data_IF_760405380990
#
_entry.id   IF_760405380990
#
_cell.length_a   1.000
_cell.length_b   1.000
_cell.length_c   1.000
_cell.angle_alpha   90.00
_cell.angle_beta   90.00
_cell.angle_gamma   90.00
#
_symmetry.space_group_name_H-M   'P 1'
#
loop_
_entity.id
_entity.type
_entity.pdbx_description
1 polymer ?
#
# COMPACT_ATOMS: atom_id res chain seq x y z
N UNK A 1 12.81 -7.89 -11.27
CA UNK A 1 11.96 -8.21 -9.49
C UNK A 1 10.49 -8.56 -10.10
N UNK A 2 10.02 -9.29 -8.89
CA UNK A 2 8.82 -10.27 -8.93
C UNK A 2 7.56 -9.92 -10.02
N UNK A 3 7.26 -8.60 -10.38
CA UNK A 3 6.10 -8.72 -11.25
C UNK A 3 7.25 -8.24 -12.86
N UNK A 4 8.20 -8.37 -13.03
CA UNK A 4 8.53 -8.38 -14.73
C UNK A 4 9.53 -9.72 -14.68
N UNK A 5 9.19 -10.36 -13.71
CA UNK A 5 9.56 -12.21 -13.75
C UNK A 5 7.92 -12.82 -13.80
N UNK A 6 6.75 -12.15 -14.01
CA UNK A 6 5.73 -12.78 -14.07
C UNK A 6 5.08 -13.72 -13.45
N UNK A 7 5.98 -13.67 -11.74
CA UNK A 7 5.94 -14.89 -11.08
C UNK A 7 4.54 -14.14 -9.86
N UNK A 8 4.43 -13.01 -9.90
CA UNK A 8 3.09 -12.79 -8.58
C UNK A 8 1.99 -12.01 -9.61
N UNK A 9 0.92 -12.27 -9.16
CA UNK A 9 -0.69 -11.88 -10.05
C UNK A 9 -0.99 -10.82 -9.29
N UNK A 10 -0.24 -10.18 -8.00
CA UNK A 10 -1.03 -9.03 -7.05
C UNK A 10 -0.01 -8.57 -6.42
N UNK A 11 0.25 -7.55 -6.12
CA UNK A 11 1.06 -6.74 -5.19
C UNK A 11 0.28 -6.00 -4.33
N UNK A 12 0.80 -5.14 -3.25
CA UNK A 12 0.26 -4.48 -2.20
C UNK A 12 0.79 -3.33 -1.57
N UNK A 13 0.38 -2.04 -0.71
CA UNK A 13 0.86 -1.43 0.33
C UNK A 13 0.19 -1.64 1.49
N UNK A 14 0.71 -0.76 2.52
CA UNK A 14 0.69 -0.65 3.78
C UNK A 14 1.21 0.72 4.27
N UNK A 15 0.22 1.20 5.29
CA UNK A 15 0.00 2.60 5.78
C UNK A 15 0.63 1.84 7.43
N UNK A 16 1.24 1.96 8.01
CA UNK A 16 1.94 2.05 9.45
C UNK A 16 2.17 2.86 9.72
N UNK A 17 2.30 2.66 11.47
CA UNK A 17 3.27 4.15 12.13
C UNK A 17 4.42 3.69 12.26
N UNK A 18 4.87 4.95 12.90
CA UNK A 18 6.40 5.00 12.72
C UNK A 18 6.76 5.32 14.20
N UNK A 19 7.11 4.55 15.36
CA UNK A 19 6.76 4.66 16.69
C UNK A 19 8.15 4.94 17.22
N UNK A 20 9.36 4.63 16.17
CA UNK A 20 10.40 5.23 17.02
C UNK A 20 11.36 5.18 15.46
N UNK A 21 12.44 5.16 15.80
CA UNK A 21 13.81 5.11 14.38
C UNK A 21 13.93 3.73 13.69
N UNK A 22 13.34 2.62 13.89
CA UNK A 22 13.42 1.54 13.17
C UNK A 22 12.66 1.62 11.65
N UNK A 23 13.00 0.78 10.97
CA UNK A 23 12.54 1.16 9.45
C UNK A 23 11.40 0.04 9.52
N UNK A 24 10.04 0.37 9.05
CA UNK A 24 8.94 -0.53 8.78
C UNK A 24 8.35 -1.41 9.85
N UNK A 25 8.56 -0.86 11.25
CA UNK A 25 8.51 -2.07 12.13
C UNK A 25 7.06 -1.51 13.02
N UNK A 26 6.57 -0.71 12.53
CA UNK A 26 5.42 -0.36 13.24
C UNK A 26 4.20 -0.86 13.47
N UNK A 27 3.02 -0.55 14.12
CA UNK A 27 2.05 -0.84 13.95
C UNK A 27 1.18 -0.81 12.80
N UNK A 28 0.67 -1.95 11.96
CA UNK A 28 -0.27 -1.66 10.70
C UNK A 28 -1.18 -0.92 10.96
N UNK A 29 -1.86 0.28 10.29
CA UNK A 29 -3.18 0.81 10.58
C UNK A 29 -4.19 0.43 8.99
N UNK A 30 -3.63 0.08 7.61
CA UNK A 30 -4.28 -0.31 6.63
C UNK A 30 -3.62 -1.17 6.03
N UNK A 31 -3.70 -1.74 4.89
CA UNK A 31 -3.10 -2.53 4.04
C UNK A 31 -4.08 -3.18 2.42
N UNK A 32 -3.51 -3.03 1.39
CA UNK A 32 -4.47 -3.09 -0.19
C UNK A 32 -3.79 -3.77 -0.87
N UNK A 33 -4.88 -4.97 -1.13
CA UNK A 33 -3.68 -5.81 -2.57
C UNK A 33 -4.52 -5.22 -3.84
N UNK A 34 -3.48 -5.09 -4.75
CA UNK A 34 -3.52 -4.33 -5.61
C UNK A 34 -3.00 -5.70 -6.92
N UNK A 35 -3.83 -5.86 -7.94
CA UNK A 35 -4.00 -6.64 -9.02
C UNK A 35 -2.82 -6.34 -10.14
N UNK A 36 -2.18 -7.01 -10.55
CA UNK A 36 -1.44 -6.85 -11.58
C UNK A 36 -2.29 -7.78 -12.79
N UNK A 37 -2.55 -6.59 -13.83
CA UNK A 37 -3.32 -7.61 -14.56
C UNK A 37 -2.30 -7.78 -16.13
N UNK A 38 -2.72 -8.63 -16.84
CA UNK A 38 -1.99 -9.88 -18.07
C UNK A 38 -1.77 -8.13 -18.91
N UNK A 39 -2.39 -7.50 -19.25
CA UNK A 39 -1.84 -6.43 -20.03
C UNK A 39 -1.61 -5.51 -19.48
N UNK A 40 -1.03 -5.45 -18.03
CA UNK A 40 -0.69 -3.96 -17.32
C UNK A 40 1.31 -3.93 -18.05
N UNK A 41 1.15 -2.65 -18.42
CA UNK A 41 2.67 -1.88 -18.65
C UNK A 41 3.06 -1.12 -17.06
N UNK A 42 4.58 -1.14 -16.71
CA UNK A 42 4.80 -1.28 -15.63
C UNK A 42 4.03 0.18 -15.02
N UNK A 43 4.66 1.51 -16.12
CA UNK A 43 3.74 2.85 -15.97
C UNK A 43 1.69 2.73 -15.65
N UNK A 44 1.40 1.08 -15.97
CA UNK A 44 -0.30 1.24 -15.69
C UNK A 44 -0.29 0.26 -14.24
N UNK A 45 0.79 -0.21 -13.89
CA UNK A 45 0.84 -0.57 -12.22
C UNK A 45 1.07 0.38 -11.42
N UNK A 46 2.42 1.14 -11.59
CA UNK A 46 2.72 2.29 -10.65
C UNK A 46 1.52 3.30 -10.76
N UNK A 47 0.72 3.73 -12.41
CA UNK A 47 -0.18 4.52 -11.31
C UNK A 47 -1.20 3.88 -10.75
N UNK A 48 -1.86 2.89 -10.76
CA UNK A 48 -2.70 2.10 -9.99
C UNK A 48 -2.10 2.01 -8.22
N UNK A 49 -1.09 1.74 -8.33
CA UNK A 49 -0.39 1.56 -7.19
C UNK A 49 -0.27 2.81 -6.25
N UNK A 50 -0.14 4.21 -6.71
CA UNK A 50 -0.33 5.93 -6.49
C UNK A 50 -1.24 5.95 -6.36
N UNK A 51 -2.53 5.58 -7.38
CA UNK A 51 -3.32 6.26 -6.54
C UNK A 51 -4.56 4.82 -5.41
N UNK A 52 -3.84 3.87 -5.39
CA UNK A 52 -4.35 3.40 -3.68
C UNK A 52 -3.26 3.49 -3.02
N UNK A 53 -2.45 4.35 -2.32
CA UNK A 53 -1.64 4.75 -2.07
C UNK A 53 -2.40 6.08 -1.20
N UNK A 54 -2.33 6.67 -2.30
CA UNK A 54 -3.43 7.97 -2.03
C UNK A 54 -4.44 8.01 -1.27
N UNK A 55 -5.27 7.31 -1.86
CA UNK A 55 -6.59 6.55 -0.86
C UNK A 55 -5.87 5.94 0.70
N UNK A 56 -4.88 4.92 0.33
CA UNK A 56 -5.31 4.53 2.04
C UNK A 56 -4.74 4.97 2.66
N UNK A 57 -3.57 6.10 1.81
CA UNK A 57 -3.21 7.11 3.22
C UNK A 57 -3.99 8.08 4.24
N UNK A 58 -5.34 8.61 2.88
CA UNK A 58 -6.18 9.44 3.67
C UNK A 58 -7.39 8.90 4.55
N UNK A 59 -7.58 7.65 4.04
CA UNK A 59 -8.39 6.69 4.62
C UNK A 59 -7.72 6.90 6.14
N UNK A 60 -6.29 5.91 6.25
CA UNK A 60 -5.40 5.85 7.58
C UNK A 60 -5.30 7.17 8.55
N UNK A 61 -5.19 7.97 7.97
CA UNK A 61 -5.09 9.34 8.36
C UNK A 61 -6.51 9.69 9.08
N UNK A 62 -7.56 9.31 8.61
CA UNK A 62 -8.49 9.87 8.85
C UNK A 62 -9.07 8.77 10.43
N UNK A 63 -8.98 7.48 10.47
CA UNK A 63 -9.26 6.88 11.15
C UNK A 63 -8.37 7.53 12.88
N UNK A 64 -6.88 7.93 12.26
CA UNK A 64 -6.21 8.12 13.72
C UNK A 64 -6.75 9.39 13.81
N UNK A 65 -6.95 10.45 13.52
CA UNK A 65 -7.71 11.98 14.49
C UNK A 65 -9.13 11.47 14.35
N UNK A 66 -9.42 10.68 13.87
CA UNK A 66 -11.00 10.37 14.49
C UNK A 66 -10.92 9.52 15.73
N UNK A 67 -9.62 8.88 16.16
CA UNK A 67 -9.75 8.34 17.56
C UNK A 67 -9.78 7.16 17.78
N UNK A 68 -10.07 6.14 16.29
CA UNK A 68 -10.71 4.68 16.40
C UNK A 68 -8.99 4.17 16.90
N UNK A 69 -9.35 3.22 17.57
CA UNK A 69 -8.91 1.84 18.05
C UNK A 69 -8.41 1.40 16.91
N UNK A 70 -6.42 0.67 17.03
CA UNK A 70 -5.97 0.69 16.07
C UNK A 70 -5.64 -0.81 16.47
#
# INVERSE_FOLDING_TARGET
NAYQAGTIQKTGLMVHLVPDEQVDSGPVLASEEILIYPKDTLAMLENRMHQAEHRLLVTAFLRVIEGDEW
#
